data_IF_427552142236
#
_entry.id   IF_427552142236
#
_cell.length_a   1.000
_cell.length_b   1.000
_cell.length_c   1.000
_cell.angle_alpha   90.00
_cell.angle_beta   90.00
_cell.angle_gamma   90.00
#
_symmetry.space_group_name_H-M   'P 1'
#
loop_
_entity.id
_entity.type
_entity.pdbx_description
1 polymer ?
#
# COMPACT_ATOMS: atom_id res chain seq x y z
N UNK A 1 -17.88 21.63 -3.91
CA UNK A 1 -18.15 21.08 -2.74
C UNK A 1 -18.66 19.25 -3.26
N UNK A 2 -18.46 19.39 -4.47
CA UNK A 2 -18.25 17.91 -4.64
C UNK A 2 -17.15 16.79 -3.81
N UNK A 3 -15.97 17.35 -3.42
CA UNK A 3 -15.02 16.28 -2.13
C UNK A 3 -15.01 17.05 -1.00
N UNK A 4 -16.38 16.99 -0.62
CA UNK A 4 -16.44 17.45 0.86
C UNK A 4 -16.38 16.47 1.93
N UNK A 5 -16.20 15.03 1.51
CA UNK A 5 -16.35 14.00 2.16
C UNK A 5 -17.08 13.72 3.27
N UNK A 6 -18.12 14.64 2.93
CA UNK A 6 -19.74 14.57 3.94
C UNK A 6 -20.42 13.42 2.67
N UNK A 7 -21.48 12.98 3.17
CA UNK A 7 -22.79 12.62 2.88
C UNK A 7 -23.62 13.49 1.74
N UNK A 8 -23.59 13.21 0.59
CA UNK A 8 -24.67 13.69 -0.45
C UNK A 8 -25.73 14.61 0.10
N UNK A 9 -25.97 15.91 -0.47
CA UNK A 9 -26.69 16.90 0.21
C UNK A 9 -26.10 17.67 1.47
N UNK A 10 -24.96 17.15 1.83
CA UNK A 10 -24.67 18.06 3.38
C UNK A 10 -24.16 19.20 3.02
N UNK A 11 -23.14 19.27 1.90
CA UNK A 11 -22.63 20.58 1.72
C UNK A 11 -22.96 22.10 0.61
N UNK A 12 -24.09 20.92 0.08
CA UNK A 12 -24.74 21.82 -1.03
C UNK A 12 -25.95 22.55 0.47
N UNK A 13 -26.66 21.89 0.72
CA UNK A 13 -27.33 22.39 2.06
C UNK A 13 -27.14 23.64 2.98
N UNK A 14 -26.21 23.39 2.88
CA UNK A 14 -24.94 24.64 3.47
C UNK A 14 -24.65 26.22 2.71
N UNK A 15 -24.95 26.01 1.31
CA UNK A 15 -24.28 27.08 0.29
C UNK A 15 -25.40 28.06 0.72
N UNK A 16 -24.76 29.13 0.34
CA UNK A 16 -25.49 30.50 1.01
C UNK A 16 -25.68 30.86 2.51
N UNK A 17 -25.75 30.17 3.44
CA UNK A 17 -25.97 29.78 4.72
C UNK A 17 -24.89 30.89 5.29
N UNK A 18 -25.39 32.14 6.62
CA UNK A 18 -24.79 33.36 7.06
C UNK A 18 -24.15 32.62 8.16
N UNK A 19 -23.15 33.40 8.77
CA UNK A 19 -22.72 33.01 9.86
C UNK A 19 -22.97 33.28 11.12
N UNK A 20 -23.36 32.20 12.13
CA UNK A 20 -24.34 32.58 13.33
C UNK A 20 -26.16 31.79 12.71
N UNK A 21 -25.89 31.24 11.62
CA UNK A 21 -27.43 30.87 11.44
C UNK A 21 -27.31 29.37 11.67
N UNK A 22 -27.97 28.87 12.04
CA UNK A 22 -28.34 26.92 12.34
C UNK A 22 -29.41 26.65 11.10
N UNK A 23 -28.91 25.62 10.40
CA UNK A 23 -29.76 25.61 9.57
C UNK A 23 -30.77 23.70 9.84
N UNK A 24 -31.69 23.16 9.29
CA UNK A 24 -31.33 21.73 9.35
C UNK A 24 -31.82 20.80 8.19
N UNK A 25 -30.50 19.98 7.91
CA UNK A 25 -30.99 19.51 6.96
C UNK A 25 -31.19 18.04 7.06
N UNK A 26 -31.82 17.45 6.35
CA UNK A 26 -32.80 16.08 6.29
C UNK A 26 -32.19 15.50 4.96
N UNK A 27 -31.43 14.54 5.26
CA UNK A 27 -30.58 13.31 4.35
C UNK A 27 -30.83 11.90 4.71
N UNK A 28 -30.13 11.43 4.10
CA UNK A 28 -30.42 9.83 3.77
C UNK A 28 -28.71 9.42 3.28
N UNK A 29 -28.48 8.57 4.86
CA UNK A 29 -27.34 7.72 4.60
C UNK A 29 -26.55 7.11 3.43
N UNK A 30 -25.72 6.72 2.36
CA UNK A 30 -25.35 6.29 1.80
C UNK A 30 -25.74 4.55 1.57
N UNK A 31 -26.43 3.64 0.84
CA UNK A 31 -26.22 2.33 0.90
C UNK A 31 -24.52 1.70 1.40
N UNK A 32 -23.75 2.24 1.07
CA UNK A 32 -22.55 1.49 1.23
C UNK A 32 -21.98 2.23 2.67
N UNK A 33 -22.90 2.50 3.70
CA UNK A 33 -22.14 3.14 4.60
C UNK A 33 -21.98 2.48 5.72
N UNK A 34 -22.04 2.49 6.69
CA UNK A 34 -22.17 1.36 8.17
C UNK A 34 -23.03 1.19 8.61
N UNK A 35 -23.34 -0.54 8.40
CA UNK A 35 -24.32 -0.66 8.64
C UNK A 35 -25.34 -0.96 9.08
N UNK A 36 -25.23 -0.23 10.54
CA UNK A 36 -26.30 0.01 11.40
C UNK A 36 -27.11 1.55 11.04
N UNK A 37 -26.61 2.46 10.26
CA UNK A 37 -27.13 3.32 9.62
C UNK A 37 -27.29 3.75 7.99
N UNK A 38 -27.05 2.69 7.26
CA UNK A 38 -27.04 2.45 6.02
C UNK A 38 -28.50 2.90 5.21
N UNK A 39 -28.66 3.56 4.48
CA UNK A 39 -30.02 4.27 3.85
C UNK A 39 -30.93 4.50 4.87
N UNK A 40 -30.51 4.91 6.20
CA UNK A 40 -31.35 5.29 6.61
C UNK A 40 -31.83 6.85 6.81
N UNK A 41 -33.05 7.58 7.04
CA UNK A 41 -33.02 9.02 7.26
C UNK A 41 -32.08 9.48 8.35
N UNK A 42 -31.92 10.84 8.28
CA UNK A 42 -31.02 11.32 9.46
C UNK A 42 -31.16 13.15 9.08
N UNK A 43 -31.51 13.90 10.70
CA UNK A 43 -31.55 15.53 10.16
C UNK A 43 -30.47 15.85 10.98
N UNK A 44 -29.42 16.72 10.24
CA UNK A 44 -28.28 17.22 10.95
C UNK A 44 -28.81 19.02 11.01
N UNK A 45 -28.65 18.77 12.22
CA UNK A 45 -28.72 20.50 13.01
C UNK A 45 -27.28 21.01 13.29
N UNK A 46 -27.21 22.13 12.18
CA UNK A 46 -25.79 22.56 11.61
C UNK A 46 -26.09 24.29 12.12
N UNK A 47 -24.77 24.42 12.83
CA UNK A 47 -24.78 26.11 13.23
C UNK A 47 -23.42 26.39 12.43
N UNK A 48 -23.58 27.33 11.32
CA UNK A 48 -22.66 27.79 10.71
C UNK A 48 -21.41 28.90 11.38
N UNK A 49 -20.68 28.83 12.20
CA UNK A 49 -19.95 29.57 13.45
C UNK A 49 -19.12 30.54 12.23
N UNK A 50 -18.94 30.33 10.69
CA UNK A 50 -17.93 30.92 9.89
C UNK A 50 -17.44 30.48 8.50
N UNK A 51 -17.64 31.73 8.13
CA UNK A 51 -16.77 31.40 6.50
C UNK A 51 -15.31 31.36 6.34
N UNK A 52 -14.46 30.59 6.20
CA UNK A 52 -12.91 30.27 6.41
C UNK A 52 -12.67 30.47 4.92
N UNK A 53 -12.00 31.84 4.39
CA UNK A 53 -11.12 31.63 3.02
C UNK A 53 -10.01 31.50 3.07
N UNK A 54 -9.07 30.50 2.51
CA UNK A 54 -7.38 30.41 2.27
C UNK A 54 -6.83 31.51 1.14
N UNK A 55 -6.31 32.19 1.86
CA UNK A 55 -5.75 33.38 0.81
C UNK A 55 -4.26 32.75 0.78
N UNK A 56 -4.11 32.40 -0.81
CA UNK A 56 -2.97 31.82 -1.32
C UNK A 56 -1.90 32.97 -1.47
N UNK A 57 -1.46 33.10 -0.24
CA UNK A 57 0.19 34.22 -0.08
C UNK A 57 1.24 33.60 0.70
N UNK A 58 2.02 34.56 0.61
CA UNK A 58 2.92 33.94 1.59
C UNK A 58 2.94 33.32 3.22
N UNK A 59 1.91 33.97 3.92
CA UNK A 59 1.85 33.59 4.98
C UNK A 59 0.91 32.23 5.42
N UNK A 60 0.20 32.29 3.96
CA UNK A 60 -0.17 30.39 3.62
C UNK A 60 0.93 29.52 3.35
N UNK A 61 1.96 30.06 2.54
CA UNK A 61 2.48 28.96 2.17
C UNK A 61 3.87 28.82 3.35
N UNK A 62 4.18 29.74 4.27
CA UNK A 62 4.73 29.52 5.82
C UNK A 62 4.19 28.66 6.42
N UNK A 63 2.63 28.92 6.67
CA UNK A 63 2.19 27.91 7.00
C UNK A 63 1.79 26.18 6.87
N UNK A 64 1.33 26.32 5.45
CA UNK A 64 1.26 25.02 4.99
C UNK A 64 2.42 24.12 5.24
N UNK A 65 3.93 24.80 5.23
CA UNK A 65 4.83 23.82 5.07
C UNK A 65 5.90 24.53 6.02
N UNK A 66 4.98 24.59 7.18
CA UNK A 66 5.92 24.93 8.83
C UNK A 66 6.87 25.79 8.53
N UNK A 67 7.11 26.66 7.80
CA UNK A 67 7.66 27.73 7.40
C UNK A 67 9.05 27.66 6.36
N UNK A 68 9.22 25.99 6.01
CA UNK A 68 10.39 26.17 5.07
C UNK A 68 10.36 26.63 4.21
N UNK A 69 8.82 27.51 3.25
CA UNK A 69 8.68 28.02 2.09
C UNK A 69 8.27 29.26 2.57
N UNK A 70 8.51 30.63 2.55
CA UNK A 70 8.51 31.81 3.01
C UNK A 70 7.82 32.81 1.47
N UNK A 71 7.60 32.45 0.75
CA UNK A 71 7.05 32.42 -0.77
C UNK A 71 5.94 31.52 -1.20
N UNK A 72 4.60 31.87 -1.61
CA UNK A 72 3.68 31.19 -2.22
C UNK A 72 4.37 30.81 -3.49
N UNK A 73 5.41 31.70 -4.50
CA UNK A 73 6.25 31.70 -5.72
C UNK A 73 7.05 30.17 -5.47
N UNK A 74 7.61 30.14 -4.24
CA UNK A 74 8.65 28.84 -4.14
C UNK A 74 7.82 27.58 -3.26
N UNK A 75 6.82 28.09 -2.90
CA UNK A 75 5.88 26.59 -2.20
C UNK A 75 5.03 25.89 -3.22
N UNK A 76 4.56 27.08 -4.79
CA UNK A 76 4.04 26.25 -5.66
C UNK A 76 5.56 25.50 -6.62
N UNK A 77 6.64 26.19 -6.81
CA UNK A 77 7.61 25.27 -7.56
C UNK A 77 7.78 23.94 -6.95
N UNK A 78 7.89 24.18 -5.38
CA UNK A 78 8.49 23.45 -4.48
C UNK A 78 6.88 21.98 -4.84
N UNK A 79 5.67 22.20 -4.63
CA UNK A 79 4.48 21.59 -4.99
C UNK A 79 4.18 20.60 -6.85
N UNK A 80 5.02 21.72 -7.35
CA UNK A 80 4.97 21.11 -8.82
C UNK A 80 5.33 20.05 -9.02
N UNK A 81 6.65 19.95 -8.51
CA UNK A 81 8.06 19.16 -8.99
C UNK A 81 7.24 18.18 -7.65
N UNK A 82 6.92 17.94 -6.74
CA UNK A 82 6.46 17.43 -5.45
C UNK A 82 4.99 16.41 -6.35
N UNK A 83 4.21 17.24 -6.85
CA UNK A 83 3.40 16.50 -7.80
C UNK A 83 3.72 15.80 -8.77
N UNK A 84 4.33 15.61 -10.08
CA UNK A 84 5.40 15.48 -10.65
C UNK A 84 5.69 14.03 -10.38
N UNK A 85 6.73 13.93 -9.34
CA UNK A 85 7.54 12.59 -9.14
C UNK A 85 6.36 12.33 -8.56
N UNK A 86 5.21 12.15 -7.79
CA UNK A 86 4.23 11.42 -7.60
C UNK A 86 3.81 10.69 -8.67
N UNK A 87 3.34 11.89 -9.03
CA UNK A 87 2.34 11.20 -10.67
C UNK A 87 3.40 10.90 -11.25
N UNK A 88 4.40 10.68 -11.56
CA UNK A 88 6.01 9.44 -12.80
C UNK A 88 5.69 8.53 -11.83
N UNK A 89 6.14 8.42 -10.68
CA UNK A 89 5.56 7.44 -9.14
C UNK A 89 4.40 6.18 -9.58
N UNK A 90 3.74 6.90 -9.66
CA UNK A 90 2.03 6.38 -9.58
C UNK A 90 2.08 5.79 -10.99
N UNK A 91 2.07 6.19 -12.17
CA UNK A 91 2.18 5.91 -13.38
C UNK A 91 2.92 4.77 -13.76
N UNK A 92 4.20 4.96 -13.20
CA UNK A 92 5.46 3.91 -13.58
C UNK A 92 4.93 2.70 -12.50
N UNK A 93 4.31 2.48 -11.46
CA UNK A 93 3.90 1.64 -10.54
C UNK A 93 2.50 1.00 -11.09
N UNK A 94 1.41 1.50 -11.88
CA UNK A 94 0.48 0.99 -12.80
C UNK A 94 0.76 0.08 -13.89
N UNK A 95 1.85 1.17 -14.52
CA UNK A 95 2.33 0.27 -15.77
C UNK A 95 3.30 -1.10 -15.49
N UNK A 96 3.60 -1.36 -14.51
CA UNK A 96 4.67 -1.91 -14.07
C UNK A 96 3.47 -3.14 -13.43
N UNK A 97 2.79 -2.95 -12.93
CA UNK A 97 1.50 -3.94 -11.92
C UNK A 97 0.64 -4.71 -13.18
N UNK A 98 0.53 -3.49 -14.58
CA UNK A 98 -0.53 -4.63 -15.31
C UNK A 98 0.08 -5.40 -16.26
N UNK A 99 1.57 -4.76 -16.73
CA UNK A 99 2.86 -5.80 -16.95
C UNK A 99 2.99 -7.05 -16.40
N UNK A 100 3.18 -6.87 -15.31
CA UNK A 100 3.24 -8.34 -14.43
C UNK A 100 2.14 -8.90 -14.26
N UNK A 101 0.70 -8.31 -14.25
CA UNK A 101 -0.32 -8.94 -14.26
C UNK A 101 -0.42 -9.82 -15.80
N UNK A 102 -0.49 -9.19 -16.92
CA UNK A 102 -0.25 -9.54 -17.92
C UNK A 102 0.44 -10.87 -18.39
N UNK A 103 2.04 -10.55 -17.62
CA UNK A 103 3.10 -11.82 -17.44
C UNK A 103 2.12 -13.27 -17.01
N UNK A 104 2.04 -12.74 -15.70
CA UNK A 104 1.82 -13.98 -15.13
C UNK A 104 0.04 -14.57 -15.25
N UNK A 105 -0.51 -14.03 -16.11
CA UNK A 105 -2.29 -14.72 -16.93
C UNK A 105 -1.91 -15.10 -18.17
N UNK A 106 -0.28 -14.83 -18.72
CA UNK A 106 -0.15 -15.97 -19.36
C UNK A 106 1.12 -16.93 -19.28
N UNK A 107 1.55 -16.95 -18.67
CA UNK A 107 2.35 -17.72 -18.04
C UNK A 107 1.65 -18.86 -17.10
N UNK A 108 2.51 -20.49 -17.85
CA UNK A 108 1.92 -21.67 -17.38
C UNK A 108 2.61 -22.20 -16.27
N UNK A 109 2.24 -22.88 -15.28
CA UNK A 109 3.34 -23.57 -14.33
C UNK A 109 3.44 -25.65 -15.11
N UNK A 110 3.99 -26.01 -15.66
CA UNK A 110 4.29 -27.15 -16.13
C UNK A 110 4.37 -28.13 -14.84
N UNK A 111 5.02 -27.88 -13.75
CA UNK A 111 5.46 -28.92 -12.89
C UNK A 111 5.59 -27.85 -11.68
N UNK A 112 5.04 -28.14 -10.48
CA UNK A 112 5.29 -27.49 -9.21
C UNK A 112 6.42 -28.44 -8.46
N UNK A 113 7.83 -28.23 -8.17
CA UNK A 113 9.00 -28.36 -7.27
C UNK A 113 8.41 -29.08 -6.28
N UNK A 114 8.90 -30.28 -5.60
CA UNK A 114 8.05 -30.46 -4.61
C UNK A 114 9.28 -30.02 -3.54
N UNK A 115 10.20 -29.79 -3.10
CA UNK A 115 10.83 -29.02 -2.42
C UNK A 115 10.50 -27.43 -1.81
N UNK A 116 10.16 -26.52 -3.52
CA UNK A 116 9.66 -25.32 -3.44
C UNK A 116 8.18 -25.28 -2.55
N UNK A 117 7.35 -26.04 -3.00
CA UNK A 117 5.82 -26.88 -2.23
C UNK A 117 5.92 -26.78 -0.63
N UNK A 118 6.84 -27.89 -0.36
CA UNK A 118 7.20 -27.48 1.09
C UNK A 118 7.83 -26.42 1.78
N UNK A 119 8.34 -25.73 1.29
CA UNK A 119 9.50 -24.70 1.74
C UNK A 119 8.12 -23.33 1.61
N UNK A 120 6.92 -23.14 0.75
CA UNK A 120 6.49 -21.90 0.73
C UNK A 120 5.01 -22.87 1.88
N UNK A 121 4.62 -23.75 1.54
CA UNK A 121 3.60 -24.76 2.75
C UNK A 121 3.91 -24.52 3.98
N UNK A 122 5.43 -24.19 4.35
CA UNK A 122 5.97 -23.93 5.83
C UNK A 122 5.77 -22.80 6.47
N UNK A 123 5.96 -21.81 5.26
CA UNK A 123 6.24 -20.33 4.82
C UNK A 123 4.58 -20.05 5.54
N UNK A 124 3.85 -20.15 4.56
CA UNK A 124 2.19 -19.52 4.61
C UNK A 124 1.67 -20.59 5.83
N UNK A 125 2.17 -21.33 6.21
CA UNK A 125 1.40 -22.22 7.39
C UNK A 125 2.03 -21.28 9.09
N UNK A 126 3.48 -20.78 8.90
CA UNK A 126 3.89 -19.95 9.82
C UNK A 126 3.35 -18.98 10.19
N UNK A 127 3.09 -18.29 9.20
CA UNK A 127 2.26 -17.19 9.17
C UNK A 127 0.79 -17.31 9.53
N UNK A 128 -0.19 -18.08 9.11
CA UNK A 128 -1.34 -18.12 10.33
C UNK A 128 -1.02 -18.66 11.49
N UNK A 129 -0.30 -19.37 11.77
CA UNK A 129 -0.06 -19.92 13.30
C UNK A 129 0.19 -18.67 13.91
N UNK A 130 1.13 -17.62 13.34
CA UNK A 130 1.51 -16.59 14.13
C UNK A 130 -0.11 -15.28 14.16
N UNK A 131 -0.29 -15.21 12.98
CA UNK A 131 -1.61 -14.53 12.70
C UNK A 131 -2.78 -15.04 13.85
N UNK A 132 -3.25 -16.31 13.85
CA UNK A 132 -4.26 -17.26 15.21
C UNK A 132 -3.06 -16.83 16.75
N UNK A 133 -2.00 -16.87 16.99
CA UNK A 133 -1.32 -16.42 18.24
C UNK A 133 -1.48 -15.23 18.59
N UNK A 134 -1.71 -14.26 17.41
CA UNK A 134 -1.59 -12.71 18.17
C UNK A 134 -3.02 -12.72 17.96
N UNK A 135 -4.09 -12.92 17.59
CA UNK A 135 -5.55 -13.10 18.17
C UNK A 135 -5.71 -13.64 18.95
N UNK A 136 -4.95 -14.66 19.81
CA UNK A 136 -5.35 -15.43 20.94
C UNK A 136 -6.23 -16.89 20.82
N UNK A 137 -6.26 -16.95 19.10
CA UNK A 137 -6.85 -18.27 19.19
C UNK A 137 -6.28 -19.22 18.54
N UNK A 138 -6.84 -20.34 18.63
CA UNK A 138 -6.33 -21.90 18.59
C UNK A 138 -5.79 -21.83 17.05
N UNK A 139 -5.48 -23.07 16.11
CA UNK A 139 -4.84 -22.29 14.37
C UNK A 139 -6.11 -22.84 13.39
N UNK A 140 -6.86 -23.36 13.73
CA UNK A 140 -7.82 -24.32 13.57
C UNK A 140 -9.16 -23.70 13.15
N UNK A 141 -9.42 -23.36 14.41
CA UNK A 141 -10.12 -21.76 14.64
C UNK A 141 -10.39 -20.61 13.82
N UNK A 142 -8.99 -19.38 14.17
CA UNK A 142 -8.54 -19.12 13.12
C UNK A 142 -8.70 -19.28 11.78
N UNK A 143 -8.56 -20.60 11.14
CA UNK A 143 -8.52 -20.70 9.85
C UNK A 143 -10.29 -20.90 9.46
N UNK A 144 -10.43 -21.92 10.27
CA UNK A 144 -12.10 -21.88 10.40
C UNK A 144 -13.26 -20.16 10.06
N UNK A 145 -13.10 -19.47 11.43
CA UNK A 145 -13.35 -18.15 11.26
C UNK A 145 -13.17 -17.71 10.06
N UNK A 146 -11.81 -17.11 9.89
CA UNK A 146 -11.81 -16.60 8.29
C UNK A 146 -11.90 -16.77 6.84
N UNK A 147 -12.63 -18.27 6.70
CA UNK A 147 -12.87 -18.88 5.53
C UNK A 147 -11.98 -19.35 4.89
N UNK A 148 -10.66 -19.57 5.53
CA UNK A 148 -9.36 -20.21 5.09
C UNK A 148 -9.16 -21.52 5.18
N UNK A 149 -9.74 -22.04 3.89
CA UNK A 149 -9.40 -23.58 3.83
C UNK A 149 -7.81 -24.31 3.17
N UNK A 150 -7.86 -25.47 3.03
CA UNK A 150 -6.64 -26.16 2.37
C UNK A 150 -7.05 -25.72 1.28
N UNK A 151 -7.41 -25.65 0.43
CA UNK A 151 -7.80 -25.64 -1.24
C UNK A 151 -7.35 -23.91 -1.26
N UNK A 152 -7.43 -22.73 -0.24
CA UNK A 152 -6.99 -21.86 -0.41
C UNK A 152 -5.60 -21.54 -0.23
N UNK A 153 -5.02 -22.39 0.61
CA UNK A 153 -3.71 -22.52 0.99
C UNK A 153 -2.94 -22.87 0.18
N UNK A 154 -3.20 -24.29 -0.38
CA UNK A 154 -2.95 -24.56 -1.87
C UNK A 154 -2.76 -24.09 -3.09
N UNK A 155 -3.49 -22.81 -2.92
CA UNK A 155 -3.68 -22.16 -4.24
C UNK A 155 -2.38 -20.96 -4.28
N UNK A 156 -2.26 -20.39 -2.40
CA UNK A 156 -1.63 -19.26 -1.96
C UNK A 156 -0.06 -19.94 -2.22
N UNK A 157 0.21 -20.95 -2.19
CA UNK A 157 1.20 -21.99 -2.36
C UNK A 157 1.78 -21.98 -4.14
N UNK A 158 1.00 -22.48 -4.82
CA UNK A 158 1.12 -22.42 -5.94
C UNK A 158 1.28 -21.00 -6.50
N UNK A 159 0.56 -20.01 -5.90
CA UNK A 159 0.75 -18.49 -6.61
C UNK A 159 2.39 -18.21 -6.25
N UNK A 160 2.49 -18.23 -5.16
CA UNK A 160 4.11 -17.73 -4.82
C UNK A 160 5.19 -18.78 -5.74
N UNK A 161 5.04 -19.97 -5.92
CA UNK A 161 6.08 -20.90 -6.58
C UNK A 161 5.55 -20.33 -8.12
N UNK A 162 4.54 -20.01 -8.69
CA UNK A 162 4.55 -19.52 -10.13
C UNK A 162 5.39 -18.23 -10.06
N UNK A 163 5.15 -17.16 -9.33
CA UNK A 163 5.99 -15.91 -9.10
C UNK A 163 7.52 -15.78 -9.25
N UNK A 164 7.87 -17.07 -7.98
CA UNK A 164 9.07 -17.36 -8.49
C UNK A 164 9.51 -17.91 -9.61
N UNK A 165 8.72 -18.82 -10.10
CA UNK A 165 9.22 -19.52 -11.29
C UNK A 165 9.10 -18.22 -13.00
N UNK A 166 8.13 -17.91 -12.86
CA UNK A 166 8.52 -16.20 -14.06
C UNK A 166 9.51 -15.32 -13.51
N UNK A 167 9.59 -15.12 -12.36
CA UNK A 167 10.84 -13.84 -12.02
C UNK A 167 12.04 -14.74 -12.55
N UNK A 168 12.70 -15.88 -11.95
CA UNK A 168 13.52 -16.95 -12.63
C UNK A 168 13.95 -17.10 -14.24
N UNK A 169 12.79 -17.06 -14.94
CA UNK A 169 12.45 -17.76 -16.13
C UNK A 169 12.84 -16.25 -16.68
N UNK A 170 12.22 -15.20 -16.70
CA UNK A 170 12.73 -13.95 -17.04
C UNK A 170 14.22 -13.47 -16.69
N UNK A 171 14.57 -13.33 -15.49
CA UNK A 171 16.06 -13.13 -15.20
C UNK A 171 17.00 -14.22 -16.00
N UNK A 172 16.49 -15.43 -16.08
CA UNK A 172 17.36 -16.15 -17.18
C UNK A 172 17.13 -15.65 -18.91
N UNK A 173 16.25 -15.39 -19.13
CA UNK A 173 16.07 -15.18 -20.77
C UNK A 173 16.48 -14.13 -20.67
N UNK A 174 16.90 -12.70 -20.23
CA UNK A 174 17.31 -11.41 -19.99
C UNK A 174 18.57 -11.21 -19.68
N UNK A 175 19.37 -12.25 -19.28
CA UNK A 175 20.64 -12.63 -18.59
C UNK A 175 20.73 -11.62 -17.31
N UNK A 176 20.05 -11.26 -16.33
CA UNK A 176 19.65 -10.20 -15.42
C UNK A 176 20.48 -11.29 -14.72
N UNK A 177 22.07 -10.33 -13.74
CA UNK A 177 22.32 -10.99 -12.59
C UNK A 177 22.94 -9.82 -11.44
N UNK A 178 22.52 -10.20 -10.43
CA UNK A 178 22.85 -9.51 -9.42
C UNK A 178 24.24 -10.06 -8.72
N UNK A 179 25.27 -8.74 -8.77
CA UNK A 179 26.60 -8.92 -8.23
C UNK A 179 26.54 -9.07 -6.94
N UNK A 180 27.74 -9.63 -6.49
CA UNK A 180 27.99 -9.98 -4.57
C UNK A 180 27.67 -8.68 -3.80
N UNK A 181 28.15 -7.69 -4.51
CA UNK A 181 28.13 -6.54 -3.90
C UNK A 181 26.92 -5.65 -3.83
N UNK A 182 25.98 -5.44 -4.95
CA UNK A 182 24.93 -5.39 -4.86
C UNK A 182 23.71 -5.85 -4.17
N UNK A 183 24.06 -7.47 -3.57
CA UNK A 183 23.60 -8.26 -2.70
C UNK A 183 23.83 -7.85 -1.22
N UNK A 184 25.32 -7.62 -1.30
CA UNK A 184 25.30 -6.81 0.24
C UNK A 184 24.76 -6.08 0.50
N UNK A 185 25.07 -4.78 -0.56
CA UNK A 185 24.13 -3.12 -0.38
C UNK A 185 22.79 -3.65 0.21
N UNK A 186 21.86 -4.71 -0.23
CA UNK A 186 20.66 -4.98 -0.14
C UNK A 186 19.97 -5.44 0.76
N UNK A 187 21.03 -6.33 1.15
CA UNK A 187 21.28 -6.96 2.42
C UNK A 187 21.26 -5.93 3.75
N UNK A 188 22.26 -5.10 3.54
CA UNK A 188 22.83 -4.46 4.53
C UNK A 188 21.47 -3.11 4.78
N UNK A 189 20.77 -2.50 3.55
CA UNK A 189 19.79 -1.72 3.60
C UNK A 189 18.42 -2.44 3.90
N UNK A 190 18.63 -2.93 4.14
CA UNK A 190 17.35 -4.19 4.23
C UNK A 190 17.02 -4.75 5.52
N UNK A 191 18.58 -4.92 6.35
CA UNK A 191 18.91 -4.48 7.46
C UNK A 191 18.34 -3.66 8.78
N UNK A 192 19.48 -2.25 7.94
CA UNK A 192 19.49 -0.99 8.73
C UNK A 192 17.72 -0.82 8.46
N UNK A 193 16.63 -0.75 7.69
CA UNK A 193 15.46 -0.74 7.94
C UNK A 193 14.83 -1.36 8.79
N UNK A 194 15.09 -2.56 9.01
CA UNK A 194 14.56 -3.64 9.68
C UNK A 194 15.50 -3.41 11.49
N UNK A 195 16.27 -3.06 10.93
CA UNK A 195 16.94 -2.95 12.92
C UNK A 195 16.35 -2.20 13.63
N UNK A 196 15.45 -1.20 13.54
CA UNK A 196 14.78 -0.40 14.58
C UNK A 196 13.50 -1.08 14.69
N UNK A 197 13.40 -2.17 14.11
CA UNK A 197 12.26 -3.30 15.04
C UNK A 197 13.02 -4.34 15.77
N UNK A 198 14.30 -4.64 15.71
CA UNK A 198 15.07 -5.45 16.91
C UNK A 198 14.51 -5.46 18.29
N UNK A 199 14.27 -4.39 18.79
CA UNK A 199 13.59 -4.27 20.13
C UNK A 199 12.57 -5.13 19.83
N UNK A 200 11.62 -6.27 19.27
CA UNK A 200 10.33 -7.16 19.17
C UNK A 200 11.31 -8.35 19.08
N UNK A 201 12.73 -8.61 19.08
CA UNK A 201 13.25 -10.35 19.67
C UNK A 201 13.64 -10.24 17.80
N UNK A 202 13.33 -10.08 17.00
CA UNK A 202 13.65 -10.58 15.67
C UNK A 202 15.99 -10.49 15.46
N UNK A 203 16.39 -11.98 15.08
CA UNK A 203 18.00 -11.68 15.20
C UNK A 203 18.22 -10.92 13.74
N UNK A 204 19.30 -10.83 14.03
CA UNK A 204 20.19 -9.93 12.64
C UNK A 204 19.93 -11.53 12.06
N UNK A 205 20.46 -12.92 12.11
CA UNK A 205 20.62 -13.89 11.25
C UNK A 205 19.09 -14.16 10.88
N UNK A 206 17.99 -13.83 11.22
CA UNK A 206 16.89 -14.19 11.15
C UNK A 206 16.80 -12.81 9.81
N UNK A 207 16.91 -11.67 10.05
CA UNK A 207 16.59 -10.50 8.88
C UNK A 207 17.71 -11.10 7.53
N UNK A 208 19.21 -11.69 7.93
CA UNK A 208 19.62 -11.97 6.94
C UNK A 208 19.04 -13.06 6.11
N UNK A 209 18.59 -14.18 6.56
CA UNK A 209 17.93 -15.61 6.32
C UNK A 209 16.67 -14.75 5.69
N UNK A 210 16.11 -14.18 5.84
CA UNK A 210 14.74 -13.68 4.94
C UNK A 210 15.07 -13.20 4.03
N UNK A 211 16.13 -12.09 4.10
CA UNK A 211 16.59 -11.01 2.53
C UNK A 211 17.71 -12.15 1.97
N UNK A 212 18.03 -13.41 2.23
CA UNK A 212 18.35 -14.72 1.37
C UNK A 212 17.44 -15.16 0.67
N UNK A 213 16.03 -15.20 1.76
CA UNK A 213 14.86 -16.33 0.86
C UNK A 213 14.58 -14.62 -0.37
N UNK A 214 14.69 -13.61 -0.20
CA UNK A 214 14.09 -12.71 -1.02
C UNK A 214 14.60 -12.42 -2.30
N UNK A 215 16.75 -12.95 -2.25
CA UNK A 215 17.38 -13.02 -3.52
C UNK A 215 16.78 -12.50 -4.89
N UNK A 216 15.26 -13.32 -5.17
CA UNK A 216 14.32 -12.67 -6.70
C UNK A 216 13.74 -11.38 -6.45
N UNK A 217 13.52 -11.09 -5.45
CA UNK A 217 12.69 -10.01 -5.30
C UNK A 217 13.75 -8.93 -4.89
N UNK A 218 14.91 -8.85 -5.02
CA UNK A 218 15.90 -7.67 -5.04
C UNK A 218 16.54 -7.51 -6.86
N UNK A 219 16.79 -8.55 -7.69
CA UNK A 219 16.61 -8.71 -8.94
C UNK A 219 15.54 -8.20 -9.51
N UNK A 220 14.28 -7.95 -9.06
CA UNK A 220 13.28 -7.18 -9.26
C UNK A 220 12.79 -5.94 -8.94
N UNK A 221 13.49 -5.37 -7.85
CA UNK A 221 13.87 -3.86 -7.79
C UNK A 221 14.99 -3.39 -7.98
N UNK A 222 16.48 -4.00 -8.48
CA UNK A 222 17.15 -3.73 -9.62
C UNK A 222 16.61 -3.05 -10.77
N UNK A 223 16.06 -4.26 -11.44
CA UNK A 223 15.67 -3.56 -12.45
C UNK A 223 14.51 -2.11 -12.60
N UNK A 224 13.79 -2.15 -11.56
CA UNK A 224 12.75 -1.36 -11.65
C UNK A 224 13.31 -0.08 -11.46
N UNK A 225 14.32 0.33 -10.72
CA UNK A 225 15.03 1.44 -10.21
C UNK A 225 16.10 1.91 -11.57
N UNK A 226 16.59 1.33 -12.36
CA UNK A 226 17.54 0.97 -13.68
C UNK A 226 16.93 1.90 -14.18
N UNK A 227 15.64 1.87 -14.35
CA UNK A 227 14.41 2.79 -15.90
C UNK A 227 14.33 4.29 -15.14
N UNK A 228 14.47 4.36 -13.72
CA UNK A 228 14.28 5.68 -12.94
C UNK A 228 15.60 6.28 -12.64
N UNK A 229 17.11 5.86 -13.01
CA UNK A 229 18.06 6.99 -13.40
C UNK A 229 18.65 7.33 -14.97
N UNK A 230 18.24 6.61 -15.82
CA UNK A 230 18.36 6.41 -17.32
C UNK A 230 17.23 7.68 -18.09
N UNK A 231 16.66 8.93 -17.34
CA UNK A 231 15.98 9.71 -17.86
C UNK A 231 16.12 11.08 -16.97
#
# INVERSE_FOLDING_TARGET
VENSGYIAGFADGLIGVKPGTTVELNLIFPENYYEDISGKPVTFKVTVHGICRLEINDEAASKLSDGKYKSISDYRVYLHEYLKTISEYNALSEVSSDMWSAVMSRSEVLEYPEQQYQYYYALVTNDYISAASAAGKDYDAYLAENGITAEKIDETIKEYIKTELVLNGIATAENMTVTEEEYDEYVNKYYAYYAQYLIYGTTKEQIVARAQSIKLDTIYFLCGTEVAEDE
#
